data_IF_732107107375
#
_entry.id   IF_732107107375
#
_cell.length_a   1.000
_cell.length_b   1.000
_cell.length_c   1.000
_cell.angle_alpha   90.00
_cell.angle_beta   90.00
_cell.angle_gamma   90.00
#
_symmetry.space_group_name_H-M   'P 1'
#
loop_
_entity.id
_entity.type
_entity.pdbx_description
1 polymer ?
#
# COMPACT_ATOMS: atom_id res chain seq x y z
N UNK A 1 -18.50 -2.59 -13.12
CA UNK A 1 -17.06 -2.13 -13.20
C UNK A 1 -16.33 -1.60 -12.31
N UNK A 2 -17.20 -0.19 -11.67
CA UNK A 2 -16.76 0.90 -11.13
C UNK A 2 -16.70 -0.22 -9.43
N UNK A 3 -17.37 -0.38 -8.67
CA UNK A 3 -17.22 -1.25 -7.79
C UNK A 3 -16.08 -1.87 -7.43
N UNK A 4 -15.75 -3.06 -8.36
CA UNK A 4 -14.39 -3.71 -8.77
C UNK A 4 -13.23 -3.34 -8.26
N UNK A 5 -12.97 -2.02 -9.26
CA UNK A 5 -11.99 -1.00 -8.63
C UNK A 5 -11.48 -0.55 -7.49
N UNK A 6 -12.77 -0.41 -6.15
CA UNK A 6 -12.48 -0.02 -4.93
C UNK A 6 -11.98 -1.01 -4.03
N UNK A 7 -12.24 -2.41 -4.43
CA UNK A 7 -11.89 -3.25 -3.37
C UNK A 7 -10.46 -3.34 -3.50
N UNK A 8 -9.91 -3.42 -2.12
CA UNK A 8 -8.25 -3.57 -1.74
C UNK A 8 -7.53 -5.35 -2.91
N UNK A 9 -6.78 -5.46 -3.34
CA UNK A 9 -5.92 -6.40 -4.15
C UNK A 9 -6.61 -7.86 -3.62
N UNK A 10 -6.41 -7.86 -2.06
CA UNK A 10 -7.17 -9.46 -1.69
C UNK A 10 -8.84 -9.60 -2.22
N UNK A 11 -9.40 -8.48 -1.53
CA UNK A 11 -11.10 -8.64 -2.33
C UNK A 11 -10.83 -9.04 -3.80
N UNK A 12 -10.47 -8.50 -4.63
CA UNK A 12 -10.12 -8.41 -6.06
C UNK A 12 -9.83 -9.90 -6.24
N UNK A 13 -8.92 -10.48 -5.68
CA UNK A 13 -8.26 -11.96 -5.83
C UNK A 13 -9.48 -12.93 -5.56
N UNK A 14 -10.09 -12.73 -4.36
CA UNK A 14 -11.29 -13.30 -3.65
C UNK A 14 -12.35 -13.37 -5.06
N UNK A 15 -12.79 -12.31 -4.97
CA UNK A 15 -14.13 -12.05 -6.22
C UNK A 15 -13.43 -12.89 -7.43
N UNK A 16 -12.25 -13.22 -7.85
CA UNK A 16 -11.97 -13.49 -8.74
C UNK A 16 -12.05 -15.17 -8.78
N UNK A 17 -11.16 -16.01 -7.76
CA UNK A 17 -11.22 -17.68 -7.65
C UNK A 17 -12.43 -17.23 -7.05
N UNK A 18 -13.37 -16.93 -7.11
CA UNK A 18 -14.90 -17.53 -5.94
C UNK A 18 -15.46 -17.87 -7.45
N UNK A 19 -15.15 -16.45 -8.79
CA UNK A 19 -15.50 -16.64 -9.87
C UNK A 19 -15.67 -17.87 -11.00
N UNK A 20 -13.92 -18.54 -10.66
CA UNK A 20 -13.67 -19.61 -11.40
C UNK A 20 -13.89 -20.71 -10.70
N UNK A 21 -14.07 -20.91 -9.55
CA UNK A 21 -14.72 -21.65 -8.64
C UNK A 21 -16.24 -22.12 -9.13
N UNK A 22 -17.23 -21.40 -9.56
CA UNK A 22 -18.33 -21.27 -9.35
C UNK A 22 -18.43 -21.33 -10.77
N UNK A 23 -17.69 -21.34 -11.73
CA UNK A 23 -17.94 -21.53 -13.02
C UNK A 23 -17.19 -23.13 -13.55
N UNK A 24 -16.16 -23.60 -12.58
CA UNK A 24 -15.94 -24.77 -12.49
C UNK A 24 -17.16 -25.83 -12.43
N UNK A 25 -17.89 -25.51 -11.17
CA UNK A 25 -18.70 -26.31 -10.30
C UNK A 25 -20.07 -26.05 -11.30
N UNK A 26 -20.60 -25.06 -11.99
CA UNK A 26 -21.64 -25.41 -12.76
C UNK A 26 -21.19 -26.40 -14.51
N UNK A 27 -20.04 -25.88 -15.05
CA UNK A 27 -19.53 -26.41 -16.10
C UNK A 27 -19.24 -27.71 -15.29
N UNK A 28 -18.76 -28.46 -14.41
CA UNK A 28 -18.67 -29.96 -14.26
C UNK A 28 -19.92 -30.70 -13.47
N UNK A 29 -20.93 -29.37 -13.43
CA UNK A 29 -22.30 -29.96 -12.90
C UNK A 29 -23.38 -30.50 -14.39
N UNK A 30 -23.12 -29.72 -15.47
CA UNK A 30 -23.73 -30.01 -16.51
C UNK A 30 -23.27 -30.76 -17.35
N UNK A 31 -21.76 -31.12 -17.25
CA UNK A 31 -21.02 -31.95 -18.09
C UNK A 31 -21.64 -33.60 -17.41
N UNK A 32 -21.76 -33.92 -15.97
CA UNK A 32 -22.15 -34.80 -15.70
C UNK A 32 -23.36 -35.04 -15.62
N UNK A 33 -24.19 -34.04 -16.01
CA UNK A 33 -25.88 -34.76 -15.91
C UNK A 33 -26.11 -35.16 -17.44
N UNK A 34 -25.07 -34.67 -18.55
CA UNK A 34 -25.03 -35.26 -19.57
C UNK A 34 -24.47 -36.62 -19.57
N UNK A 35 -23.28 -36.63 -19.01
CA UNK A 35 -22.79 -38.20 -18.54
C UNK A 35 -23.78 -39.36 -17.97
N UNK A 36 -24.49 -38.46 -17.32
CA UNK A 36 -24.95 -39.78 -15.89
C UNK A 36 -26.50 -40.35 -17.00
N UNK A 37 -27.04 -39.21 -18.14
CA UNK A 37 -28.73 -39.53 -18.69
C UNK A 37 -28.35 -40.46 -19.47
N UNK A 38 -26.59 -40.40 -20.87
CA UNK A 38 -26.29 -41.03 -21.18
C UNK A 38 -26.09 -42.46 -20.83
N UNK A 39 -25.58 -42.64 -20.16
CA UNK A 39 -25.08 -44.20 -19.05
C UNK A 39 -26.58 -44.88 -18.68
N UNK A 40 -27.43 -44.21 -17.93
CA UNK A 40 -28.64 -44.54 -17.59
C UNK A 40 -29.42 -44.90 -18.91
N UNK A 41 -29.77 -44.18 -19.90
CA UNK A 41 -30.64 -44.61 -20.99
C UNK A 41 -30.07 -45.93 -21.93
N UNK A 42 -28.19 -45.72 -21.74
CA UNK A 42 -27.56 -47.39 -22.33
C UNK A 42 -28.12 -48.49 -21.48
N UNK A 43 -28.23 -47.98 -20.17
CA UNK A 43 -28.58 -48.94 -19.01
C UNK A 43 -30.04 -49.67 -19.25
N UNK A 44 -31.27 -48.97 -19.48
CA UNK A 44 -32.51 -48.83 -19.93
C UNK A 44 -32.70 -49.88 -21.43
N UNK A 45 -31.59 -49.43 -22.26
CA UNK A 45 -32.03 -49.78 -23.43
C UNK A 45 -31.35 -51.70 -23.36
N UNK A 46 -30.38 -51.54 -22.60
CA UNK A 46 -29.80 -53.06 -22.33
C UNK A 46 -30.52 -53.93 -22.06
N UNK A 47 -31.08 -53.62 -20.64
CA UNK A 47 -32.10 -54.45 -19.80
C UNK A 47 -33.61 -54.67 -20.55
N UNK A 48 -34.14 -53.52 -21.29
CA UNK A 48 -34.97 -53.76 -22.06
C UNK A 48 -34.99 -54.95 -23.25
N UNK A 49 -33.11 -54.96 -23.86
CA UNK A 49 -32.88 -55.89 -24.68
C UNK A 49 -33.24 -56.92 -23.96
N UNK A 50 -32.84 -57.23 -22.78
CA UNK A 50 -32.73 -58.63 -22.47
C UNK A 50 -33.92 -59.21 -21.63
N UNK A 51 -35.18 -58.32 -21.41
CA UNK A 51 -36.41 -58.76 -21.13
C UNK A 51 -36.84 -59.40 -22.27
N UNK A 52 -36.88 -58.53 -23.63
CA UNK A 52 -37.27 -58.87 -24.50
C UNK A 52 -36.63 -60.18 -25.65
N UNK A 53 -35.36 -60.34 -25.15
CA UNK A 53 -35.22 -61.82 -25.29
C UNK A 53 -35.28 -62.62 -24.97
N UNK A 54 -35.61 -62.42 -23.53
CA UNK A 54 -36.36 -63.78 -22.45
C UNK A 54 -37.62 -63.98 -23.00
N UNK A 55 -38.78 -63.54 -23.16
CA UNK A 55 -39.74 -63.09 -23.49
C UNK A 55 -39.87 -63.87 -24.50
N UNK A 56 -39.45 -63.29 -25.96
CA UNK A 56 -39.08 -64.16 -27.12
C UNK A 56 -38.65 -65.46 -27.09
N UNK A 57 -37.64 -65.92 -26.27
CA UNK A 57 -37.56 -67.11 -26.06
C UNK A 57 -38.60 -68.03 -25.38
N UNK A 58 -39.09 -68.00 -24.18
CA UNK A 58 -40.12 -68.33 -23.47
C UNK A 58 -41.38 -68.04 -24.15
N UNK A 59 -41.87 -67.73 -25.36
CA UNK A 59 -42.78 -67.18 -26.20
C UNK A 59 -43.10 -68.32 -27.31
N UNK A 60 -41.63 -68.62 -27.68
CA UNK A 60 -41.39 -69.87 -28.70
C UNK A 60 -42.26 -71.22 -28.18
N UNK A 61 -41.67 -71.49 -26.96
CA UNK A 61 -42.10 -73.03 -26.27
C UNK A 61 -43.49 -72.73 -26.30
N UNK A 62 -43.95 -71.63 -25.48
CA UNK A 62 -45.90 -71.49 -25.28
C UNK A 62 -46.56 -71.30 -26.92
N UNK A 63 -45.37 -70.86 -27.77
CA UNK A 63 -46.04 -70.92 -29.30
C UNK A 63 -46.07 -72.19 -30.20
N UNK A 64 -45.05 -72.84 -29.78
CA UNK A 64 -45.14 -74.32 -30.45
C UNK A 64 -45.94 -75.21 -29.62
N UNK A 65 -46.48 -75.07 -28.53
CA UNK A 65 -47.17 -75.54 -27.53
C UNK A 65 -49.03 -75.50 -28.05
N UNK A 66 -49.18 -74.17 -28.56
CA UNK A 66 -50.13 -73.64 -29.09
C UNK A 66 -51.42 -73.16 -27.95
N UNK A 67 -50.53 -72.76 -26.57
CA UNK A 67 -51.02 -72.16 -25.10
C UNK A 67 -51.39 -70.52 -25.35
N UNK A 68 -52.36 -70.22 -26.05
CA UNK A 68 -52.57 -68.76 -26.07
C UNK A 68 -52.52 -68.33 -24.63
N UNK A 69 -52.91 -68.86 -23.50
CA UNK A 69 -53.47 -68.71 -22.62
C UNK A 69 -51.85 -68.40 -21.36
N UNK A 70 -51.07 -69.41 -21.65
CA UNK A 70 -49.74 -69.55 -20.92
C UNK A 70 -48.64 -68.23 -21.66
N UNK A 71 -48.97 -67.90 -22.64
CA UNK A 71 -48.29 -67.17 -23.18
C UNK A 71 -49.37 -65.31 -22.72
N UNK A 72 -50.24 -65.27 -22.69
CA UNK A 72 -50.81 -63.94 -21.66
C UNK A 72 -50.82 -64.15 -20.48
N UNK A 73 -50.54 -65.35 -19.47
CA UNK A 73 -49.94 -64.87 -18.19
C UNK A 73 -48.36 -64.89 -18.20
N UNK A 74 -47.59 -65.18 -19.06
CA UNK A 74 -45.97 -65.02 -19.43
C UNK A 74 -46.11 -62.77 -19.49
N UNK A 75 -46.38 -62.87 -20.35
CA UNK A 75 -46.14 -61.30 -20.40
C UNK A 75 -46.91 -60.16 -19.26
N UNK A 76 -47.71 -60.98 -18.97
CA UNK A 76 -48.31 -59.87 -17.74
C UNK A 76 -47.19 -60.31 -16.37
N UNK A 77 -46.72 -61.53 -15.99
CA UNK A 77 -45.75 -62.37 -15.57
C UNK A 77 -44.53 -61.14 -15.12
N UNK A 78 -44.13 -60.88 -16.62
CA UNK A 78 -42.83 -60.33 -17.00
C UNK A 78 -42.81 -58.78 -16.39
N UNK A 79 -44.24 -58.30 -17.30
CA UNK A 79 -44.56 -56.87 -17.40
C UNK A 79 -44.68 -56.55 -15.64
N UNK A 80 -45.00 -57.44 -14.56
CA UNK A 80 -45.04 -57.28 -13.09
C UNK A 80 -43.82 -57.17 -12.50
N UNK A 81 -42.87 -58.13 -12.81
CA UNK A 81 -41.64 -58.33 -12.82
C UNK A 81 -40.49 -56.96 -12.72
N UNK A 82 -41.06 -56.09 -13.75
CA UNK A 82 -39.44 -55.35 -14.70
C UNK A 82 -40.60 -54.51 -14.47
N UNK A 83 -40.40 -53.26 -13.30
CA UNK A 83 -41.05 -52.06 -13.49
C UNK A 83 -40.90 -50.81 -14.34
N UNK A 84 -39.82 -51.29 -14.97
CA UNK A 84 -39.65 -50.37 -16.18
C UNK A 84 -40.09 -50.22 -17.41
N UNK A 85 -40.80 -51.94 -17.41
CA UNK A 85 -41.82 -51.97 -18.51
C UNK A 85 -43.19 -51.46 -18.53
N UNK A 86 -43.05 -50.41 -19.32
CA UNK A 86 -44.32 -50.20 -19.51
C UNK A 86 -45.60 -51.06 -20.58
N UNK A 87 -45.40 -51.54 -21.32
CA UNK A 87 -46.15 -52.87 -22.28
C UNK A 87 -45.32 -53.79 -22.63
N UNK A 88 -46.00 -54.65 -22.81
CA UNK A 88 -45.18 -56.19 -23.38
C UNK A 88 -46.68 -56.72 -24.58
N UNK A 89 -46.02 -56.72 -25.73
CA UNK A 89 -46.83 -57.59 -26.65
C UNK A 89 -46.62 -58.19 -27.77
N UNK A 90 -47.33 -59.45 -28.52
CA UNK A 90 -46.34 -60.36 -29.03
C UNK A 90 -47.46 -60.06 -30.77
N UNK A 91 -46.59 -60.33 -31.64
CA UNK A 91 -47.28 -59.92 -33.36
C UNK A 91 -46.93 -61.66 -33.68
N UNK A 92 -47.82 -62.19 -34.91
CA UNK A 92 -47.51 -63.15 -35.66
C UNK A 92 -46.91 -62.49 -37.05
N UNK A 93 -46.82 -63.25 -37.24
CA UNK A 93 -45.77 -63.32 -38.74
C UNK A 93 -46.32 -62.01 -39.94
N UNK A 94 -47.90 -62.23 -39.55
CA UNK A 94 -48.58 -61.35 -40.33
C UNK A 94 -48.88 -60.01 -39.65
N UNK A 95 -47.83 -60.07 -38.90
CA UNK A 95 -48.32 -58.45 -37.96
C UNK A 95 -49.33 -58.78 -37.20
N UNK A 96 -49.87 -59.49 -37.02
CA UNK A 96 -51.24 -59.72 -35.53
C UNK A 96 -50.83 -59.63 -34.69
N UNK A 97 -51.93 -58.91 -33.61
CA UNK A 97 -51.54 -59.26 -32.30
C UNK A 97 -52.28 -60.23 -31.27
N UNK A 98 -51.00 -61.27 -31.30
CA UNK A 98 -51.19 -62.76 -30.55
C UNK A 98 -51.65 -62.62 -28.91
N UNK A 99 -51.09 -61.58 -28.20
CA UNK A 99 -51.16 -61.22 -26.95
C UNK A 99 -51.04 -59.79 -26.49
N UNK A 100 -51.41 -59.30 -25.72
CA UNK A 100 -51.16 -58.14 -25.10
C UNK A 100 -50.76 -57.59 -23.88
N UNK A 101 -50.37 -56.32 -23.01
CA UNK A 101 -50.51 -56.54 -21.25
C UNK A 101 -51.18 -55.09 -21.19
N UNK A 102 -52.11 -54.45 -22.54
CA UNK A 102 -52.91 -53.04 -22.45
C UNK A 102 -54.08 -53.34 -21.69
N UNK A 103 -54.83 -52.71 -20.72
CA UNK A 103 -56.06 -52.59 -19.80
C UNK A 103 -57.06 -52.02 -20.76
N UNK A 104 -56.56 -50.83 -21.69
CA UNK A 104 -57.64 -50.11 -22.02
C UNK A 104 -57.91 -50.49 -23.88
N UNK A 105 -57.33 -52.09 -24.15
CA UNK A 105 -57.26 -52.13 -25.56
C UNK A 105 -55.49 -51.81 -26.03
N UNK A 106 -55.37 -52.79 -26.90
CA UNK A 106 -54.15 -51.71 -28.36
C UNK A 106 -54.35 -51.09 -28.82
N UNK A 107 -53.40 -49.76 -28.76
CA UNK A 107 -53.51 -48.44 -29.09
C UNK A 107 -52.68 -48.39 -30.33
N UNK A 108 -53.68 -48.26 -32.04
CA UNK A 108 -53.76 -48.65 -32.90
C UNK A 108 -52.02 -48.53 -34.02
N UNK A 109 -52.03 -46.72 -33.10
CA UNK A 109 -50.27 -46.35 -33.72
C UNK A 109 -49.17 -47.15 -33.54
N UNK A 110 -49.41 -48.01 -32.32
CA UNK A 110 -48.05 -48.63 -31.73
C UNK A 110 -47.52 -49.79 -32.48
N UNK A 111 -49.08 -50.60 -33.25
CA UNK A 111 -48.44 -51.57 -34.42
C UNK A 111 -47.61 -51.28 -35.58
N UNK A 112 -47.40 -50.04 -35.90
CA UNK A 112 -47.23 -49.34 -37.28
C UNK A 112 -45.63 -48.92 -37.07
N UNK A 113 -45.33 -48.50 -35.99
CA UNK A 113 -44.10 -47.90 -35.41
C UNK A 113 -42.87 -48.53 -36.37
N UNK A 114 -42.74 -50.20 -36.39
CA UNK A 114 -41.42 -50.94 -36.91
C UNK A 114 -42.17 -51.47 -38.66
N UNK A 115 -41.12 -51.28 -39.46
CA UNK A 115 -41.82 -51.85 -40.58
C UNK A 115 -41.80 -53.25 -40.75
N UNK A 116 -42.01 -53.92 -41.66
CA UNK A 116 -41.81 -55.52 -42.09
C UNK A 116 -40.38 -55.72 -41.85
N UNK A 117 -40.08 -56.63 -40.82
CA UNK A 117 -38.74 -56.81 -39.94
C UNK A 117 -37.94 -57.25 -40.59
N UNK A 118 -37.06 -57.08 -40.17
CA UNK A 118 -35.26 -57.94 -40.67
C UNK A 118 -35.38 -59.14 -39.16
N UNK A 119 -34.13 -59.77 -39.12
CA UNK A 119 -33.66 -61.31 -38.53
C UNK A 119 -33.14 -60.76 -37.31
N UNK A 120 -32.80 -59.23 -37.04
CA UNK A 120 -32.47 -57.94 -36.01
C UNK A 120 -33.18 -57.95 -34.93
N UNK A 121 -32.55 -57.57 -33.95
CA UNK A 121 -34.16 -56.62 -32.53
C UNK A 121 -33.48 -55.52 -33.26
N UNK A 122 -34.56 -54.32 -33.16
CA UNK A 122 -34.69 -53.12 -33.02
C UNK A 122 -35.21 -52.53 -32.33
N UNK A 123 -34.35 -50.88 -32.09
CA UNK A 123 -34.77 -50.68 -30.89
C UNK A 123 -35.53 -48.81 -31.56
N UNK A 124 -36.75 -48.37 -30.95
CA UNK A 124 -37.10 -47.23 -31.27
C UNK A 124 -37.48 -46.41 -30.35
N UNK A 125 -36.91 -45.21 -30.52
CA UNK A 125 -37.47 -44.14 -29.39
C UNK A 125 -38.67 -43.14 -29.64
N UNK A 126 -40.00 -43.50 -29.11
CA UNK A 126 -41.29 -43.11 -29.46
C UNK A 126 -41.39 -41.96 -28.42
N UNK A 127 -42.24 -40.82 -28.61
CA UNK A 127 -43.07 -40.02 -27.31
C UNK A 127 -44.62 -40.37 -27.93
N UNK A 128 -44.48 -41.34 -26.12
CA UNK A 128 -46.04 -41.28 -26.50
C UNK A 128 -46.72 -40.75 -25.04
N UNK A 129 -47.96 -40.86 -24.59
CA UNK A 129 -48.92 -39.82 -24.46
C UNK A 129 -48.63 -40.47 -22.70
N UNK A 130 -48.16 -41.47 -22.31
CA UNK A 130 -47.68 -42.16 -21.51
C UNK A 130 -46.05 -41.87 -21.09
N UNK A 131 -45.49 -40.53 -21.76
CA UNK A 131 -44.49 -40.57 -21.90
C UNK A 131 -43.56 -40.70 -23.09
N UNK A 132 -41.84 -40.32 -22.94
CA UNK A 132 -40.71 -41.57 -23.79
C UNK A 132 -41.04 -42.76 -23.39
N UNK A 133 -40.84 -43.57 -24.92
CA UNK A 133 -40.63 -44.91 -24.28
C UNK A 133 -39.68 -45.26 -25.36
N UNK A 134 -38.95 -46.17 -25.09
CA UNK A 134 -38.13 -46.76 -25.79
C UNK A 134 -38.69 -48.05 -25.98
N UNK A 135 -39.25 -48.56 -27.11
CA UNK A 135 -39.61 -49.44 -28.08
C UNK A 135 -39.01 -50.18 -28.52
N UNK A 136 -38.99 -51.60 -27.75
CA UNK A 136 -37.83 -52.47 -28.40
C UNK A 136 -38.52 -53.75 -29.18
N UNK A 137 -38.36 -54.23 -30.45
CA UNK A 137 -38.88 -55.58 -31.50
C UNK A 137 -37.52 -56.36 -31.13
N UNK A 138 -38.13 -57.41 -30.72
CA UNK A 138 -37.01 -58.82 -30.59
C UNK A 138 -37.70 -59.90 -31.79
N UNK A 139 -37.24 -60.64 -32.65
CA UNK A 139 -37.84 -61.45 -33.55
C UNK A 139 -37.70 -62.66 -32.84
N UNK A 140 -38.56 -64.02 -33.13
CA UNK A 140 -39.12 -65.04 -32.40
C UNK A 140 -38.62 -66.11 -33.39
N UNK A 141 -37.71 -66.63 -32.51
CA UNK A 141 -36.67 -67.69 -33.71
C UNK A 141 -36.67 -67.38 -34.94
N UNK A 142 -35.65 -66.04 -35.22
CA UNK A 142 -35.43 -65.51 -36.00
C UNK A 142 -36.91 -64.61 -37.04
N UNK A 143 -37.67 -64.49 -36.61
CA UNK A 143 -38.39 -63.87 -37.18
C UNK A 143 -39.89 -65.23 -38.03
N UNK A 144 -39.55 -66.29 -37.76
CA UNK A 144 -40.12 -67.27 -37.92
C UNK A 144 -41.67 -67.53 -37.73
N UNK A 145 -41.56 -67.38 -35.76
CA UNK A 145 -42.95 -67.58 -35.12
C UNK A 145 -43.33 -65.78 -35.32
N UNK A 146 -42.87 -64.75 -35.49
CA UNK A 146 -43.23 -63.37 -35.40
C UNK A 146 -42.35 -62.63 -34.77
N UNK A 147 -43.08 -61.80 -33.58
CA UNK A 147 -42.05 -61.24 -32.84
C UNK A 147 -42.50 -60.60 -31.69
N UNK A 148 -42.24 -60.17 -30.56
CA UNK A 148 -41.95 -59.65 -29.27
C UNK A 148 -41.51 -57.94 -29.30
N UNK A 149 -42.44 -57.05 -28.98
CA UNK A 149 -42.40 -55.88 -28.49
C UNK A 149 -42.53 -55.73 -26.96
N UNK A 150 -41.63 -54.86 -26.51
CA UNK A 150 -41.09 -54.43 -25.13
C UNK A 150 -41.19 -52.87 -25.23
N UNK A 151 -42.28 -52.47 -24.58
CA UNK A 151 -41.41 -50.51 -24.73
C UNK A 151 -41.66 -50.36 -22.84
N UNK A 152 -40.20 -49.97 -23.07
CA UNK A 152 -39.61 -49.70 -21.31
C UNK A 152 -39.78 -48.00 -21.46
N UNK A 153 -40.49 -47.80 -20.39
CA UNK A 153 -40.55 -46.15 -19.94
C UNK A 153 -39.05 -45.60 -19.51
N UNK A 154 -38.93 -44.25 -20.20
CA UNK A 154 -37.34 -43.46 -19.44
C UNK A 154 -38.02 -42.83 -18.22
N UNK A 155 -39.10 -42.95 -17.66
CA UNK A 155 -39.39 -42.46 -16.72
C UNK A 155 -39.21 -43.12 -15.46
N UNK A 156 -39.16 -44.06 -16.12
CA UNK A 156 -38.50 -45.06 -14.07
C UNK A 156 -37.25 -44.54 -13.86
N UNK A 157 -36.47 -44.16 -14.98
CA UNK A 157 -35.00 -43.21 -14.46
C UNK A 157 -35.11 -41.93 -14.00
N UNK A 158 -36.81 -41.54 -13.61
CA UNK A 158 -36.54 -39.98 -13.15
C UNK A 158 -36.42 -40.14 -11.42
N UNK A 159 -36.52 -40.97 -10.99
CA UNK A 159 -36.30 -40.88 -9.47
C UNK A 159 -35.20 -41.10 -9.06
N UNK A 160 -34.21 -42.10 -10.18
CA UNK A 160 -32.89 -42.39 -9.67
C UNK A 160 -32.22 -40.99 -10.45
N UNK A 161 -32.70 -40.04 -11.00
CA UNK A 161 -32.21 -39.27 -11.46
C UNK A 161 -32.14 -38.01 -10.50
N UNK A 162 -33.49 -37.81 -9.63
CA UNK A 162 -33.54 -36.49 -9.12
C UNK A 162 -32.73 -37.05 -7.83
N UNK A 163 -32.92 -38.17 -6.68
CA UNK A 163 -31.80 -38.62 -5.87
C UNK A 163 -30.78 -38.36 -6.32
N UNK A 164 -30.31 -38.69 -7.08
CA UNK A 164 -28.64 -38.59 -7.21
C UNK A 164 -28.27 -37.24 -7.72
N UNK A 165 -28.92 -36.34 -8.69
CA UNK A 165 -28.90 -34.61 -8.66
C UNK A 165 -28.96 -34.00 -7.34
N UNK A 166 -29.75 -34.43 -6.53
CA UNK A 166 -29.61 -33.73 -5.00
C UNK A 166 -28.57 -33.99 -4.10
N UNK A 167 -27.65 -35.44 -4.13
CA UNK A 167 -26.71 -35.92 -3.75
C UNK A 167 -25.47 -34.61 -4.17
N UNK A 168 -24.99 -34.96 -5.66
CA UNK A 168 -24.51 -33.65 -6.14
C UNK A 168 -24.42 -32.17 -5.76
N UNK A 169 -25.74 -32.05 -5.62
CA UNK A 169 -25.73 -30.64 -5.52
C UNK A 169 -25.22 -30.35 -3.64
N UNK A 170 -25.50 -31.31 -2.85
CA UNK A 170 -25.24 -31.29 -1.65
C UNK A 170 -23.51 -31.43 -1.72
N UNK A 171 -22.71 -32.38 -2.28
CA UNK A 171 -21.45 -32.69 -2.34
C UNK A 171 -20.91 -30.77 -2.84
N UNK A 172 -20.89 -30.21 -4.00
CA UNK A 172 -20.75 -29.10 -5.02
C UNK A 172 -20.84 -28.03 -3.51
N UNK A 173 -22.17 -27.86 -3.19
CA UNK A 173 -22.23 -27.07 -1.92
C UNK A 173 -20.87 -27.23 -0.80
N UNK A 174 -20.75 -28.01 -0.08
CA UNK A 174 -19.67 -28.52 0.55
C UNK A 174 -18.28 -27.78 0.09
N UNK A 175 -18.02 -28.33 -0.90
CA UNK A 175 -16.66 -27.93 -1.72
C UNK A 175 -16.54 -26.77 -2.34
N UNK A 176 -17.83 -25.80 -2.47
CA UNK A 176 -17.89 -24.39 -2.27
C UNK A 176 -17.39 -23.62 -0.84
N UNK A 177 -17.94 -24.24 -0.46
CA UNK A 177 -17.84 -24.10 1.19
C UNK A 177 -16.54 -24.16 1.59
N UNK A 178 -15.84 -25.19 1.55
CA UNK A 178 -14.44 -25.45 2.10
C UNK A 178 -13.35 -24.23 1.12
N UNK A 179 -13.84 -24.47 -0.29
CA UNK A 179 -13.09 -23.44 -1.16
C UNK A 179 -12.99 -21.94 -0.24
N UNK A 180 -14.11 -21.37 -0.24
CA UNK A 180 -14.22 -19.80 0.38
C UNK A 180 -13.85 -20.00 1.63
N UNK A 181 -13.76 -21.34 2.64
CA UNK A 181 -12.76 -20.92 4.11
C UNK A 181 -11.14 -20.88 3.57
N UNK A 182 -10.53 -21.40 2.16
CA UNK A 182 -9.87 -21.70 2.23
C UNK A 182 -8.76 -20.56 1.49
N UNK A 183 -10.05 -20.16 0.69
CA UNK A 183 -9.38 -18.90 -0.19
C UNK A 183 -8.89 -17.81 1.02
N UNK A 184 -10.42 -17.56 2.19
CA UNK A 184 -10.48 -16.54 2.90
C UNK A 184 -9.14 -16.44 4.02
N UNK A 185 -8.81 -18.13 4.35
CA UNK A 185 -7.84 -17.83 5.29
C UNK A 185 -6.29 -17.56 4.21
N UNK A 186 -5.92 -17.70 2.92
CA UNK A 186 -5.32 -18.13 2.50
C UNK A 186 -4.67 -16.42 2.00
N UNK A 187 -5.73 -15.71 1.84
CA UNK A 187 -6.30 -14.00 1.69
C UNK A 187 -5.65 -13.42 2.90
N UNK A 188 -5.68 -13.85 4.15
CA UNK A 188 -5.19 -13.07 5.66
C UNK A 188 -4.06 -13.80 5.35
N UNK A 189 -3.49 -14.74 5.14
CA UNK A 189 -2.17 -15.44 5.45
C UNK A 189 -0.98 -14.66 4.70
N UNK A 190 -1.05 -14.29 3.29
CA UNK A 190 -0.56 -13.37 1.93
C UNK A 190 -1.27 -12.22 2.18
N UNK A 191 -2.06 -11.65 2.26
CA UNK A 191 -2.10 -9.82 2.30
C UNK A 191 -2.10 -8.93 3.89
N UNK A 192 -1.84 -9.78 4.93
CA UNK A 192 -1.78 -9.18 5.96
C UNK A 192 0.04 -8.70 6.24
N UNK A 193 0.84 -9.30 5.99
CA UNK A 193 2.27 -9.15 5.99
C UNK A 193 2.49 -7.91 4.90
N UNK A 194 2.08 -8.38 3.54
CA UNK A 194 2.73 -7.74 2.63
C UNK A 194 2.01 -5.52 2.84
N UNK A 195 0.60 -5.67 3.66
CA UNK A 195 0.08 -4.25 3.89
C UNK A 195 0.99 -4.08 5.09
N UNK A 196 1.36 -4.59 6.24
CA UNK A 196 2.33 -4.06 6.79
C UNK A 196 3.59 -3.71 6.77
N UNK A 197 4.30 -4.20 5.44
CA UNK A 197 5.77 -4.20 4.47
C UNK A 197 5.37 -2.79 4.00
N UNK A 198 4.21 -2.80 3.23
CA UNK A 198 4.16 -0.93 2.91
C UNK A 198 3.87 0.19 3.57
N UNK A 199 3.08 -0.02 4.40
CA UNK A 199 3.35 0.87 5.55
C UNK A 199 4.27 1.30 6.35
N UNK A 200 5.16 0.13 6.53
CA UNK A 200 6.47 0.72 7.52
C UNK A 200 7.84 1.00 6.10
N UNK A 201 7.19 0.22 4.65
CA UNK A 201 7.96 1.25 3.61
C UNK A 201 7.69 2.38 3.27
N UNK A 202 6.84 2.71 3.54
CA UNK A 202 6.01 4.65 3.57
C UNK A 202 6.58 5.38 4.75
N UNK A 203 6.71 4.73 5.98
CA UNK A 203 7.63 5.23 6.53
C UNK A 203 8.82 5.82 7.02
N UNK A 204 9.39 4.36 6.32
CA UNK A 204 11.11 4.89 6.30
C UNK A 204 11.73 6.03 5.33
N UNK A 205 9.89 5.80 3.93
CA UNK A 205 10.58 7.04 2.89
C UNK A 205 10.01 8.07 3.45
N UNK A 206 9.31 8.87 4.69
CA UNK A 206 9.66 9.49 4.92
C UNK A 206 10.75 9.64 6.29
N UNK A 207 11.21 9.46 6.31
CA UNK A 207 12.71 9.43 7.49
C UNK A 207 12.10 9.29 8.46
N UNK A 208 10.93 8.57 9.06
CA UNK A 208 10.89 8.03 10.41
C UNK A 208 11.43 6.75 10.18
N UNK A 209 12.20 6.54 11.30
CA UNK A 209 13.01 5.13 11.73
C UNK A 209 12.42 4.77 13.38
N UNK A 210 11.38 5.18 13.69
CA UNK A 210 10.97 5.14 15.17
C UNK A 210 10.68 3.66 15.04
N UNK A 211 10.32 2.56 14.65
CA UNK A 211 9.47 1.68 14.65
C UNK A 211 10.61 0.10 15.21
N UNK A 212 10.17 -1.00 15.94
CA UNK A 212 10.72 -1.84 16.33
C UNK A 212 10.51 -3.04 15.00
N UNK A 213 11.90 -3.39 14.75
CA UNK A 213 12.46 -4.40 13.59
C UNK A 213 10.94 -5.39 13.27
N UNK A 214 10.61 -5.14 12.03
CA UNK A 214 9.57 -6.33 11.60
C UNK A 214 10.27 -7.96 11.43
N UNK A 215 9.45 -8.30 12.77
CA UNK A 215 9.46 -9.80 12.62
C UNK A 215 8.13 -10.79 12.57
N UNK A 216 8.35 -11.38 11.56
CA UNK A 216 7.71 -12.24 10.64
C UNK A 216 8.03 -13.79 11.02
N UNK A 217 7.23 -14.36 11.64
CA UNK A 217 7.80 -15.77 11.95
C UNK A 217 8.00 -17.20 10.53
N UNK A 218 7.47 -16.22 9.38
CA UNK A 218 8.02 -17.05 8.59
C UNK A 218 9.16 -17.02 7.95
N UNK A 219 10.19 -18.09 7.42
CA UNK A 219 10.80 -17.84 6.78
C UNK A 219 11.09 -18.29 5.37
N UNK A 220 10.14 -17.47 5.08
CA UNK A 220 9.23 -17.58 3.27
C UNK A 220 10.07 -16.56 2.90
N UNK A 221 9.58 -16.36 1.43
CA UNK A 221 9.98 -14.59 0.48
C UNK A 221 9.48 -13.76 1.09
N UNK A 222 8.09 -13.47 1.83
CA UNK A 222 7.95 -12.51 2.89
C UNK A 222 9.08 -12.07 3.93
N UNK A 223 9.18 -13.22 4.62
CA UNK A 223 10.26 -13.06 5.62
C UNK A 223 11.34 -12.68 5.20
N UNK A 224 11.78 -12.74 3.94
CA UNK A 224 13.27 -12.41 3.13
C UNK A 224 13.46 -11.22 3.00
N UNK A 225 11.71 -10.92 2.73
CA UNK A 225 11.96 -9.08 2.28
C UNK A 225 11.58 -8.37 3.63
N UNK A 226 11.21 -8.76 4.95
CA UNK A 226 11.44 -7.97 5.79
C UNK A 226 12.51 -7.66 6.65
N UNK A 227 13.09 -8.75 6.20
CA UNK A 227 14.81 -9.13 6.93
C UNK A 227 15.65 -7.75 6.02
N UNK A 228 15.65 -8.07 4.74
CA UNK A 228 16.35 -7.34 3.54
C UNK A 228 15.76 -5.67 4.27
N UNK A 229 14.46 -5.65 4.13
CA UNK A 229 14.20 -3.85 4.67
C UNK A 229 14.41 -3.46 6.00
N UNK A 230 14.62 -4.60 7.33
CA UNK A 230 14.98 -4.02 8.05
C UNK A 230 16.35 -3.76 8.17
N UNK A 231 17.53 -4.55 7.27
CA UNK A 231 18.58 -4.32 7.00
C UNK A 231 18.86 -2.58 6.39
N UNK A 232 18.28 -2.38 5.24
CA UNK A 232 17.67 -1.20 4.38
C UNK A 232 17.80 -0.04 5.18
N UNK A 233 16.71 -0.05 6.51
CA UNK A 233 16.54 0.84 7.48
C UNK A 233 17.23 0.93 8.39
N UNK A 234 18.16 -0.08 8.71
CA UNK A 234 19.51 0.31 9.55
C UNK A 234 20.69 0.77 9.21
N UNK A 235 21.04 0.90 7.83
CA UNK A 235 21.63 1.27 7.04
C UNK A 235 21.38 2.76 6.58
N UNK A 236 20.27 3.17 6.31
CA UNK A 236 19.56 4.58 6.07
C UNK A 236 20.05 5.34 7.15
N UNK A 237 19.21 4.77 8.59
CA UNK A 237 19.42 4.99 9.82
C UNK A 237 20.81 5.69 10.34
N UNK A 238 21.94 4.79 10.07
CA UNK A 238 23.25 4.94 10.32
C UNK A 238 23.92 6.23 9.35
N UNK A 239 23.45 6.13 7.78
CA UNK A 239 24.17 6.70 7.39
C UNK A 239 23.17 8.33 7.59
N UNK A 240 22.29 8.53 7.95
CA UNK A 240 21.35 9.99 8.70
C UNK A 240 22.27 10.05 9.92
N UNK A 241 22.69 9.59 10.67
CA UNK A 241 23.76 9.63 11.84
C UNK A 241 24.60 10.08 11.59
N UNK A 242 25.15 9.40 10.61
CA UNK A 242 26.82 9.86 10.55
C UNK A 242 26.51 11.18 9.71
N UNK A 243 26.16 11.35 8.74
CA UNK A 243 25.79 12.84 7.99
C UNK A 243 25.38 14.17 9.06
N UNK A 244 24.67 13.66 9.96
CA UNK A 244 23.94 14.42 11.11
C UNK A 244 25.31 14.82 11.97
N UNK A 245 26.38 13.70 12.13
CA UNK A 245 27.68 13.74 13.20
C UNK A 245 28.85 14.80 11.83
N UNK A 246 29.00 14.08 10.88
CA UNK A 246 30.37 14.76 9.99
C UNK A 246 29.35 16.56 9.74
N UNK A 247 28.42 16.83 9.52
CA UNK A 247 27.85 18.35 10.05
C UNK A 247 27.97 18.98 10.77
N UNK A 248 28.11 18.78 11.54
CA UNK A 248 27.83 19.17 13.19
C UNK A 248 29.60 19.49 13.52
N UNK A 249 30.34 18.19 12.84
CA UNK A 249 32.05 18.42 12.85
C UNK A 249 32.32 20.18 12.30
N UNK A 250 31.73 19.87 11.02
CA UNK A 250 31.73 20.68 9.92
C UNK A 250 31.67 21.97 10.30
N UNK A 251 30.66 22.28 10.90
CA UNK A 251 30.27 23.49 11.53
C UNK A 251 30.95 23.95 12.65
N UNK A 252 30.94 22.87 13.78
CA UNK A 252 32.60 23.46 15.28
C UNK A 252 33.66 23.92 14.84
N UNK A 253 34.33 22.88 13.32
CA UNK A 253 35.30 23.94 13.24
C UNK A 253 35.45 24.93 12.07
N UNK A 254 33.94 25.67 11.73
CA UNK A 254 34.07 26.54 11.15
C UNK A 254 33.75 27.79 12.16
N UNK A 255 33.52 27.37 13.04
CA UNK A 255 32.96 28.71 14.28
C UNK A 255 34.50 28.83 14.99
N UNK A 256 35.75 27.78 14.78
CA UNK A 256 36.88 27.43 15.66
C UNK A 256 37.28 27.82 14.99
N UNK A 257 37.42 27.90 13.44
CA UNK A 257 38.43 28.98 12.89
C UNK A 257 38.37 30.38 12.76
N UNK A 258 36.66 30.55 12.34
CA UNK A 258 36.73 32.25 12.64
C UNK A 258 36.83 32.69 13.75
N UNK A 259 36.95 31.97 15.15
CA UNK A 259 37.70 32.38 16.27
C UNK A 259 38.86 32.67 16.25
N UNK A 260 39.65 32.06 15.47
CA UNK A 260 41.14 31.87 15.57
C UNK A 260 41.64 33.00 14.19
N UNK A 261 40.81 33.61 13.23
CA UNK A 261 40.54 34.52 12.48
C UNK A 261 40.57 35.56 13.05
N UNK A 262 39.32 35.75 13.74
CA UNK A 262 39.35 36.84 14.48
C UNK A 262 39.90 37.29 15.59
N UNK A 263 40.97 36.75 16.69
CA UNK A 263 42.08 36.60 16.91
C UNK A 263 43.17 37.23 16.98
N UNK A 264 43.48 36.38 15.37
CA UNK A 264 44.74 36.98 14.69
C UNK A 264 44.90 37.95 14.31
N UNK A 265 43.48 38.27 13.54
CA UNK A 265 43.53 39.83 13.07
C UNK A 265 43.19 41.13 14.07
N UNK A 266 42.57 40.87 15.58
CA UNK A 266 42.64 41.72 16.33
C UNK A 266 44.13 42.06 16.98
N UNK A 267 44.85 40.62 17.51
CA UNK A 267 46.15 41.07 18.09
C UNK A 267 47.04 41.12 17.29
N UNK A 268 47.42 40.34 16.27
CA UNK A 268 48.69 40.47 15.58
C UNK A 268 48.53 41.84 14.55
N UNK A 269 47.87 42.05 13.67
CA UNK A 269 47.55 43.15 12.87
C UNK A 269 46.76 44.17 13.61
N UNK A 270 45.91 44.17 14.41
CA UNK A 270 45.11 45.57 15.12
C UNK A 270 46.35 46.37 16.02
N UNK A 271 47.40 45.41 16.75
CA UNK A 271 48.39 46.02 17.65
C UNK A 271 49.29 46.30 16.90
N UNK A 272 49.86 46.12 15.80
CA UNK A 272 50.83 46.26 14.71
C UNK A 272 50.48 47.98 14.09
N UNK A 273 49.25 48.08 13.47
CA UNK A 273 48.57 49.05 13.09
C UNK A 273 48.49 49.95 14.28
N UNK A 274 48.13 49.64 15.62
CA UNK A 274 48.24 50.80 16.94
C UNK A 274 49.79 51.53 16.66
N UNK A 275 50.47 50.48 16.71
CA UNK A 275 52.05 50.94 16.98
C UNK A 275 51.99 51.82 15.99
N UNK A 276 52.01 51.71 14.48
CA UNK A 276 52.26 52.38 13.48
C UNK A 276 51.31 53.90 13.33
N UNK A 277 50.49 54.16 14.10
CA UNK A 277 49.28 55.29 14.12
C UNK A 277 50.22 56.24 15.64
N UNK A 278 50.80 55.16 16.44
CA UNK A 278 52.10 56.20 17.52
C UNK A 278 53.03 56.62 16.81
N UNK A 279 53.97 55.72 16.01
CA UNK A 279 54.71 56.32 15.43
C UNK A 279 54.73 57.28 14.48
N UNK A 280 53.35 57.02 13.79
CA UNK A 280 52.91 58.51 13.15
C UNK A 280 53.21 59.57 14.14
N UNK A 281 52.24 59.53 14.67
CA UNK A 281 51.77 60.26 15.21
C UNK A 281 53.25 61.30 16.24
N UNK A 282 53.99 60.60 16.44
CA UNK A 282 55.11 61.00 17.18
C UNK A 282 56.31 62.08 15.97
N UNK A 283 56.26 61.13 14.88
CA UNK A 283 56.81 61.61 13.87
C UNK A 283 56.23 63.40 13.51
N UNK A 284 55.05 63.30 13.52
CA UNK A 284 54.42 64.01 13.19
C UNK A 284 54.31 65.49 13.91
N UNK A 285 55.01 65.11 15.29
CA UNK A 285 55.20 65.92 16.27
C UNK A 285 56.34 66.70 16.45
N UNK A 286 57.53 65.87 15.52
CA UNK A 286 58.75 66.13 15.60
C UNK A 286 59.28 66.93 14.81
N UNK A 287 58.59 67.00 13.36
CA UNK A 287 58.99 67.87 11.83
C UNK A 287 58.26 69.35 12.06
N UNK A 288 59.40 70.08 11.66
CA UNK A 288 58.87 71.94 11.68
C UNK A 288 59.16 71.70 10.05
N UNK A 289 58.61 70.81 9.51
CA UNK A 289 58.13 71.41 7.93
C UNK A 289 56.68 70.69 7.71
N UNK A 290 55.70 72.22 7.82
CA UNK A 290 54.57 71.73 7.45
C UNK A 290 53.63 70.84 6.54
N UNK A 291 54.62 70.85 5.40
CA UNK A 291 54.34 69.54 4.34
C UNK A 291 54.46 68.51 4.75
N UNK A 292 55.35 68.13 4.83
CA UNK A 292 55.59 66.40 5.57
C UNK A 292 54.91 66.30 6.92
N UNK A 293 54.83 67.62 7.63
CA UNK A 293 53.17 67.12 9.13
C UNK A 293 51.98 66.80 8.30
N UNK A 294 51.81 67.38 7.20
CA UNK A 294 50.10 67.01 6.63
C UNK A 294 50.50 65.87 5.95
N UNK A 295 51.49 65.68 5.34
CA UNK A 295 51.46 64.12 4.68
C UNK A 295 51.24 63.08 5.44
N UNK A 296 52.26 62.96 7.01
CA UNK A 296 52.28 61.92 8.64
C UNK A 296 50.84 61.79 8.74
N UNK A 297 50.09 63.55 8.88
CA UNK A 297 48.64 62.99 8.85
C UNK A 297 48.06 62.35 8.87
N UNK A 298 48.19 63.09 7.10
CA UNK A 298 47.02 62.26 6.28
C UNK A 298 47.66 60.51 6.23
N UNK A 299 48.98 59.81 6.65
CA UNK A 299 49.11 58.21 6.19
C UNK A 299 48.09 57.91 7.29
N UNK A 300 48.32 58.85 8.62
CA UNK A 300 48.09 58.56 9.77
C UNK A 300 46.15 57.87 9.78
N UNK A 301 45.71 59.14 9.30
CA UNK A 301 44.66 59.43 8.95
C UNK A 301 43.86 57.60 8.11
N UNK A 302 44.43 57.86 7.13
CA UNK A 302 44.78 55.95 6.21
C UNK A 302 44.40 54.67 6.84
N UNK A 303 45.44 55.31 7.76
CA UNK A 303 45.90 54.14 8.78
C UNK A 303 44.71 54.00 9.80
N UNK A 304 44.47 54.91 10.16
CA UNK A 304 43.39 55.25 11.80
C UNK A 304 42.08 54.10 11.16
N UNK A 305 41.77 54.87 9.71
CA UNK A 305 40.68 54.14 8.64
C UNK A 305 40.62 52.67 8.62
N UNK A 306 42.42 52.50 8.05
CA UNK A 306 42.25 50.64 7.71
C UNK A 306 42.17 49.86 9.11
N UNK A 307 42.70 50.86 10.15
CA UNK A 307 41.98 49.75 11.85
C UNK A 307 40.73 49.59 12.40
N UNK A 308 39.91 50.67 11.80
CA UNK A 308 38.50 50.50 12.15
C UNK A 308 37.62 49.71 11.17
N UNK A 309 38.47 49.53 9.64
CA UNK A 309 37.86 48.26 9.05
C UNK A 309 38.34 47.21 9.50
N UNK A 310 39.67 46.68 9.87
CA UNK A 310 39.80 45.80 10.57
C UNK A 310 39.31 45.16 11.48
N UNK A 311 39.21 46.05 12.46
CA UNK A 311 38.41 45.70 13.92
C UNK A 311 36.98 45.45 13.50
N UNK A 312 36.42 46.06 12.13
CA UNK A 312 35.08 45.53 12.14
C UNK A 312 34.79 44.40 11.56
N UNK A 313 35.60 44.16 10.49
CA UNK A 313 35.78 42.23 10.07
C UNK A 313 35.85 41.86 11.29
N UNK A 314 36.50 41.37 12.06
CA UNK A 314 36.97 40.71 13.07
C UNK A 314 35.99 40.60 13.94
N UNK A 315 34.74 41.47 14.29
CA UNK A 315 33.53 41.63 15.13
C UNK A 315 32.28 41.15 14.26
N UNK A 316 32.22 41.24 12.64
CA UNK A 316 32.40 40.50 11.89
C UNK A 316 32.11 39.00 11.59
N UNK A 317 33.51 38.47 11.70
CA UNK A 317 33.43 37.02 11.92
C UNK A 317 33.63 36.81 13.70
N UNK A 318 34.12 37.22 14.71
CA UNK A 318 33.32 36.77 15.78
C UNK A 318 33.19 37.86 16.93
N UNK A 319 31.78 38.08 17.25
CA UNK A 319 31.62 38.77 18.38
C UNK A 319 32.29 38.92 19.27
N UNK A 320 33.77 39.48 20.14
CA UNK A 320 34.25 39.86 20.87
C UNK A 320 33.02 39.88 22.31
N UNK A 321 32.67 40.48 22.42
CA UNK A 321 31.43 40.55 23.44
C UNK A 321 30.89 39.16 23.59
N UNK A 322 30.45 38.80 22.93
CA UNK A 322 29.61 37.07 23.26
C UNK A 322 30.99 35.99 23.72
N UNK A 323 32.12 36.46 23.36
CA UNK A 323 33.20 35.49 24.88
C UNK A 323 33.56 36.28 25.86
N UNK A 324 33.67 37.55 26.09
CA UNK A 324 33.99 38.71 27.30
C UNK A 324 32.77 38.63 28.13
N UNK A 325 31.70 38.94 27.64
CA UNK A 325 30.35 39.41 28.55
C UNK A 325 29.18 38.40 27.87
N UNK A 326 29.06 37.10 27.36
CA UNK A 326 28.31 36.52 27.25
C UNK A 326 27.29 36.75 26.13
N UNK A 327 26.36 35.89 25.58
CA UNK A 327 25.24 36.27 24.57
C UNK A 327 24.62 37.68 24.75
N UNK A 328 23.75 37.72 26.25
CA UNK A 328 23.38 38.78 26.44
C UNK A 328 23.68 40.27 25.98
N UNK A 329 24.75 40.84 26.74
CA UNK A 329 25.65 41.60 25.81
C UNK A 329 25.64 41.75 24.35
N UNK A 330 26.01 40.42 24.01
CA UNK A 330 26.54 40.94 22.20
C UNK A 330 25.29 40.87 21.59
N UNK A 331 24.22 40.50 22.34
CA UNK A 331 23.20 40.86 21.23
C UNK A 331 22.23 42.33 21.66
N UNK A 332 22.63 42.65 22.52
CA UNK A 332 22.59 44.31 23.37
C UNK A 332 23.16 44.90 22.19
N UNK A 333 24.43 44.65 22.07
CA UNK A 333 25.07 45.79 21.57
C UNK A 333 24.87 45.33 19.47
N UNK A 334 23.98 43.95 19.22
CA UNK A 334 24.19 43.98 18.10
C UNK A 334 22.74 44.80 17.80
N UNK A 335 21.90 44.50 18.71
CA UNK A 335 20.40 45.23 18.38
C UNK A 335 20.65 46.78 18.38
N UNK A 336 21.37 47.13 18.71
CA UNK A 336 22.25 48.95 19.65
C UNK A 336 22.53 49.04 18.16
N UNK A 337 23.30 48.52 17.25
CA UNK A 337 23.87 49.15 15.87
C UNK A 337 23.23 48.95 15.00
N UNK A 338 22.28 47.99 14.94
CA UNK A 338 20.49 47.80 14.26
C UNK A 338 19.91 49.40 14.39
N UNK A 339 19.69 49.34 15.40
CA UNK A 339 19.09 50.50 15.73
C UNK A 339 19.90 52.05 15.34
N UNK A 340 21.29 52.08 15.55
CA UNK A 340 21.88 53.19 15.03
C UNK A 340 21.74 53.43 13.71
N UNK A 341 22.10 52.40 12.60
CA UNK A 341 22.20 52.09 11.03
C UNK A 341 21.24 51.75 10.24
N UNK A 342 19.90 51.88 11.15
CA UNK A 342 18.47 51.49 10.59
C UNK A 342 17.47 52.02 11.00
N UNK A 343 16.20 52.72 9.85
CA UNK A 343 14.85 52.96 10.73
C UNK A 343 13.67 52.44 11.23
N UNK A 344 14.42 51.12 11.88
CA UNK A 344 13.50 50.07 12.76
C UNK A 344 13.31 50.25 14.19
N UNK A 345 12.45 50.12 15.10
CA UNK A 345 11.88 49.72 16.16
C UNK A 345 12.24 48.79 16.63
N UNK A 346 13.52 48.25 17.25
CA UNK A 346 13.85 46.66 17.40
C UNK A 346 13.67 47.14 18.75
N UNK A 347 12.89 45.71 19.53
CA UNK A 347 12.59 45.82 20.86
C UNK A 347 13.70 44.78 21.62
N UNK A 348 14.29 44.41 22.41
CA UNK A 348 14.63 43.17 23.10
C UNK A 348 14.47 42.64 24.18
N UNK A 349 14.51 41.73 24.41
CA UNK A 349 13.40 41.70 25.91
C UNK A 349 14.79 39.67 25.77
N UNK A 350 15.47 40.27 26.74
CA UNK A 350 16.37 38.76 27.68
C UNK A 350 16.37 38.65 29.16
N UNK A 351 15.84 37.19 28.93
CA UNK A 351 16.12 36.31 30.31
C UNK A 351 16.93 35.22 30.12
N UNK A 352 17.85 35.40 30.92
CA UNK A 352 18.93 34.72 30.49
C UNK A 352 19.16 33.58 31.95
N UNK A 353 18.78 32.44 32.92
CA UNK A 353 18.93 32.12 33.94
C UNK A 353 20.19 31.11 33.58
N UNK A 354 20.34 30.28 32.76
CA UNK A 354 21.25 29.82 32.41
C UNK A 354 22.16 30.01 31.11
N UNK A 355 23.91 29.96 31.26
CA UNK A 355 24.30 30.45 30.47
C UNK A 355 24.24 29.10 29.44
N UNK A 356 23.81 29.33 27.99
CA UNK A 356 24.10 28.47 27.12
C UNK A 356 25.78 28.09 26.39
N UNK A 357 25.75 27.28 26.37
CA UNK A 357 27.04 26.43 26.02
C UNK A 357 27.90 27.78 24.92
N UNK A 358 28.93 27.58 24.26
CA UNK A 358 29.55 28.21 23.64
C UNK A 358 28.80 28.00 22.12
N UNK A 359 28.90 27.01 21.76
CA UNK A 359 27.88 26.31 20.37
C UNK A 359 26.65 27.21 20.33
N UNK A 360 25.76 27.03 20.81
CA UNK A 360 24.39 27.51 21.11
C UNK A 360 24.35 29.00 21.24
N UNK A 361 25.48 29.55 22.07
CA UNK A 361 25.10 31.12 21.75
C UNK A 361 25.93 31.84 20.64
N UNK A 362 26.91 31.09 20.34
CA UNK A 362 27.06 31.31 18.42
C UNK A 362 26.09 31.25 17.91
N UNK A 363 25.79 29.79 17.70
CA UNK A 363 24.25 29.87 17.14
C UNK A 363 23.03 30.72 17.25
N UNK A 364 22.63 31.17 18.38
CA UNK A 364 21.69 31.91 18.88
C UNK A 364 21.91 33.30 18.01
N UNK A 365 22.95 33.90 18.20
CA UNK A 365 23.57 35.13 17.59
C UNK A 365 23.84 35.26 16.62
N UNK A 366 24.05 34.51 15.67
CA UNK A 366 24.07 34.21 14.13
C UNK A 366 22.44 34.29 13.50
N UNK A 367 21.86 33.24 14.15
CA UNK A 367 20.36 33.58 13.97
C UNK A 367 19.85 34.82 14.24
N UNK A 368 19.57 35.58 15.21
CA UNK A 368 19.43 36.49 15.43
C UNK A 368 19.73 37.64 14.48
N UNK A 369 21.42 37.94 14.08
CA UNK A 369 21.89 38.35 13.24
C UNK A 369 21.26 38.07 11.31
N UNK A 370 21.36 36.61 11.57
CA UNK A 370 20.74 36.72 9.85
C UNK A 370 18.99 36.59 9.83
N UNK A 371 17.96 37.11 11.19
CA UNK A 371 17.45 37.68 11.06
C UNK A 371 16.86 39.26 10.58
N UNK A 372 17.98 39.44 11.99
CA UNK A 372 17.61 41.33 11.86
C UNK A 372 18.43 41.70 10.39
N UNK A 373 18.84 40.95 9.73
CA UNK A 373 18.91 41.38 8.00
C UNK A 373 18.48 40.79 7.30
N UNK A 374 17.61 39.85 7.33
CA UNK A 374 16.17 39.70 6.41
C UNK A 374 15.40 40.61 6.93
N UNK A 375 15.12 40.99 8.23
CA UNK A 375 14.18 42.31 8.11
C UNK A 375 14.85 43.41 7.72
N UNK A 376 15.39 44.19 7.81
CA UNK A 376 16.16 45.22 7.22
C UNK A 376 16.04 45.00 5.46
N UNK A 377 16.69 44.27 5.18
CA UNK A 377 16.64 44.31 3.67
C UNK A 377 15.79 43.56 2.97
N UNK A 378 14.55 42.89 3.79
CA UNK A 378 13.43 42.10 2.73
C UNK A 378 12.19 41.72 3.45
N UNK A 379 11.85 42.95 4.59
CA UNK A 379 10.24 42.96 5.66
C UNK A 379 9.83 44.07 5.12
N UNK A 380 10.23 45.34 5.09
CA UNK A 380 9.86 46.56 5.20
C UNK A 380 9.15 46.69 6.61
N UNK A 381 9.70 45.99 7.17
CA UNK A 381 8.83 45.79 8.84
C UNK A 381 9.29 47.52 9.52
N UNK A 382 8.47 48.08 10.11
CA UNK A 382 9.06 49.45 11.38
C UNK A 382 9.34 48.80 12.68
N UNK A 383 8.54 47.72 12.94
CA UNK A 383 8.87 47.10 14.52
C UNK A 383 9.36 45.89 14.31
N UNK A 384 10.17 45.27 15.15
CA UNK A 384 10.32 44.43 15.46
C UNK A 384 10.84 43.60 16.63
N UNK A 385 10.86 42.40 17.22
CA UNK A 385 10.71 42.02 18.79
C UNK A 385 11.50 40.84 18.62
N UNK A 386 12.52 40.86 19.78
CA UNK A 386 13.41 39.48 19.61
C UNK A 386 13.24 39.40 21.19
N UNK A 387 12.86 38.34 21.89
CA UNK A 387 12.75 37.73 22.96
C UNK A 387 13.84 36.13 23.04
N UNK A 388 14.80 36.54 23.71
CA UNK A 388 15.16 35.09 24.38
C UNK A 388 15.25 34.89 25.39
N UNK A 389 15.10 33.83 25.69
CA UNK A 389 14.60 32.69 26.93
C UNK A 389 15.75 31.46 27.52
N UNK A 390 16.39 31.75 28.02
CA UNK A 390 17.45 30.97 28.70
C UNK A 390 17.57 29.90 29.48
N UNK A 391 17.26 28.62 29.64
CA UNK A 391 16.78 28.15 31.08
C UNK A 391 17.03 25.99 31.00
N UNK A 392 16.40 25.54 31.15
CA UNK A 392 16.63 24.19 30.60
C UNK A 392 16.11 24.05 29.05
N UNK A 393 15.91 24.63 28.19
CA UNK A 393 15.97 25.04 26.98
C UNK A 393 15.67 26.73 26.46
N UNK A 394 16.63 26.81 25.36
CA UNK A 394 16.61 27.90 24.87
C UNK A 394 15.31 28.15 24.05
N UNK A 395 14.59 29.20 24.66
CA UNK A 395 13.67 29.49 23.37
C UNK A 395 13.76 31.13 22.64
N UNK A 396 13.63 31.54 21.65
CA UNK A 396 14.17 32.26 20.90
C UNK A 396 13.05 32.92 19.77
N UNK A 397 12.40 33.81 19.97
CA UNK A 397 11.17 34.68 19.17
C UNK A 397 12.05 35.65 18.69
N UNK A 398 11.76 35.67 17.55
CA UNK A 398 12.34 36.60 16.59
C UNK A 398 11.29 37.00 15.65
N UNK A 399 10.29 38.37 15.72
CA UNK A 399 9.19 38.99 15.19
C UNK A 399 8.90 40.36 14.61
N UNK A 400 9.06 40.38 13.41
CA UNK A 400 8.63 41.32 12.61
C UNK A 400 7.23 41.69 11.63
N UNK A 401 6.57 43.08 11.75
CA UNK A 401 5.16 43.34 11.49
C UNK A 401 5.64 44.26 9.76
N UNK A 402 6.48 43.53 9.07
CA UNK A 402 6.63 43.59 7.69
C UNK A 402 5.69 43.33 6.63
N UNK A 403 6.21 42.52 5.89
CA UNK A 403 5.57 42.38 4.34
C UNK A 403 4.99 40.63 4.39
N UNK A 404 5.66 40.11 5.57
CA UNK A 404 5.68 38.68 5.77
C UNK A 404 6.14 37.31 4.65
N UNK A 405 6.64 36.33 5.20
CA UNK A 405 6.96 35.42 4.38
C UNK A 405 5.88 34.45 3.58
N UNK A 406 5.22 34.51 1.94
CA UNK A 406 4.66 34.04 1.60
C UNK A 406 5.46 32.98 1.03
N UNK A 407 4.34 31.31 0.49
CA UNK A 407 4.91 30.41 -0.22
C UNK A 407 5.70 30.50 -1.21
N UNK A 408 4.89 31.66 -2.24
CA UNK A 408 5.40 31.56 -3.43
C UNK A 408 7.11 32.46 -3.91
N UNK A 409 7.15 33.45 -2.16
CA UNK A 409 8.71 33.89 -1.71
C UNK A 409 9.54 32.66 -1.19
N UNK A 410 8.95 31.67 -0.43
CA UNK A 410 10.06 30.70 -0.50
C UNK A 410 10.21 29.99 -1.51
N UNK A 411 9.12 29.75 -2.69
CA UNK A 411 9.57 29.14 -3.75
C UNK A 411 10.54 29.73 -4.53
N UNK A 412 10.33 30.71 -5.02
CA UNK A 412 11.56 31.90 -5.57
C UNK A 412 12.92 31.55 -4.90
N UNK A 413 12.99 32.24 -4.04
CA UNK A 413 14.09 31.97 -3.09
C UNK A 413 14.89 30.89 -2.82
N UNK A 414 14.18 29.47 -3.58
CA UNK A 414 14.79 28.15 -3.24
C UNK A 414 15.47 27.96 -4.96
N UNK A 415 14.94 28.51 -5.61
CA UNK A 415 15.58 28.45 -7.39
C UNK A 415 17.09 29.51 -7.27
N UNK A 416 17.04 30.55 -6.57
CA UNK A 416 18.27 31.43 -6.14
C UNK A 416 19.02 30.82 -5.50
N UNK A 417 19.04 29.64 -4.41
CA UNK A 417 19.63 29.46 -3.43
C UNK A 417 20.18 30.82 -2.27
N UNK A 418 19.56 31.87 -1.91
CA UNK A 418 19.49 32.87 -1.53
C UNK A 418 19.01 33.13 0.02
N UNK A 419 18.43 32.11 0.49
CA UNK A 419 17.35 32.28 1.44
C UNK A 419 18.25 31.93 2.66
N UNK A 420 18.67 33.00 3.76
CA UNK A 420 19.23 32.94 4.97
C UNK A 420 18.44 32.06 6.12
N UNK A 421 17.30 32.10 5.76
CA UNK A 421 16.36 31.16 6.50
C UNK A 421 16.43 29.65 6.36
N UNK A 422 17.35 29.39 5.21
CA UNK A 422 18.07 27.50 5.07
C UNK A 422 19.22 27.58 6.25
N UNK A 423 19.81 28.73 6.54
CA UNK A 423 21.08 28.80 6.97
C UNK A 423 20.70 28.77 8.31
N UNK A 424 19.67 28.74 9.00
CA UNK A 424 18.89 29.31 10.14
C UNK A 424 18.65 28.14 10.62
N UNK A 425 17.76 27.28 9.56
CA UNK A 425 16.85 25.87 9.89
C UNK A 425 18.14 24.72 10.41
N UNK A 426 19.28 24.79 9.08
CA UNK A 426 20.03 24.51 9.11
C UNK A 426 20.88 24.17 10.61
N UNK A 427 21.27 25.26 11.05
CA UNK A 427 22.11 25.52 12.08
C UNK A 427 20.92 25.44 13.71
N UNK A 428 19.59 25.34 13.19
CA UNK A 428 18.73 24.70 14.58
C UNK A 428 18.72 23.04 14.34
N UNK A 429 18.82 22.67 13.45
CA UNK A 429 18.84 21.33 13.34
C UNK A 429 20.20 20.75 13.97
N UNK A 430 20.91 21.39 13.36
CA UNK A 430 22.33 20.89 13.93
C UNK A 430 22.61 21.21 15.52
N UNK A 431 21.99 21.76 15.92
CA UNK A 431 21.47 21.70 17.71
C UNK A 431 20.83 20.47 18.23
N UNK A 432 20.11 20.03 17.39
CA UNK A 432 18.32 19.09 18.07
C UNK A 432 17.50 20.03 17.91
N UNK A 433 17.22 21.26 17.57
CA UNK A 433 16.36 22.08 17.78
C UNK A 433 15.19 22.06 16.82
N UNK A 434 14.20 22.92 17.24
CA UNK A 434 13.26 22.82 16.00
C UNK A 434 13.33 24.31 16.28
N UNK A 435 12.59 24.84 14.92
CA UNK A 435 12.01 26.12 13.89
C UNK A 435 10.49 25.71 13.35
N UNK A 436 9.89 26.91 13.95
CA UNK A 436 8.87 27.17 13.52
C UNK A 436 8.61 28.76 12.87
N UNK A 437 8.11 28.34 11.60
CA UNK A 437 7.37 29.64 11.46
C UNK A 437 6.42 29.74 11.19
N UNK A 438 5.72 30.90 11.59
CA UNK A 438 4.51 31.29 11.57
C UNK A 438 3.50 33.13 11.47
N UNK A 439 2.66 33.26 11.33
CA UNK A 439 2.34 34.31 11.45
C UNK A 439 0.85 34.90 12.76
N UNK A 440 1.34 35.52 13.31
CA UNK A 440 0.44 36.04 14.67
C UNK A 440 0.03 37.61 14.38
N UNK A 441 -0.99 37.33 13.24
CA UNK A 441 -2.20 38.68 12.48
C UNK A 441 -2.82 39.38 13.74
N UNK A 442 -3.18 40.49 13.59
CA UNK A 442 -2.45 41.01 12.72
C UNK A 442 -1.43 41.83 12.56
N UNK A 443 -0.59 41.90 14.12
CA UNK A 443 0.41 42.27 14.43
C UNK A 443 1.74 42.41 14.38
N UNK A 444 2.10 40.69 14.21
CA UNK A 444 2.76 40.09 13.66
C UNK A 444 3.01 39.47 12.48
N UNK A 445 3.78 39.89 11.02
CA UNK A 445 3.29 39.41 9.81
C UNK A 445 4.74 38.34 9.82
N UNK A 446 5.74 38.23 10.43
CA UNK A 446 6.55 36.97 10.57
C UNK A 446 6.74 36.58 11.99
N UNK A 447 7.00 35.44 12.57
CA UNK A 447 7.38 35.09 13.56
C UNK A 447 8.51 33.72 13.84
N UNK A 448 9.36 33.76 13.73
CA UNK A 448 10.68 33.00 14.50
C UNK A 448 10.58 32.29 15.40
N UNK A 449 10.42 31.02 15.67
CA UNK A 449 10.22 30.40 16.79
C UNK A 449 11.17 29.25 17.08
N UNK A 450 11.81 29.15 17.59
CA UNK A 450 13.13 28.61 17.58
C UNK A 450 13.46 28.03 19.16
N UNK A 451 13.75 26.98 19.51
CA UNK A 451 13.34 26.10 20.93
C UNK A 451 15.36 24.93 20.29
N UNK A 452 16.01 25.66 20.99
CA UNK A 452 17.68 24.49 21.24
C UNK A 452 17.47 23.51 22.42
N UNK A 453 17.99 22.81 22.57
CA UNK A 453 18.52 21.58 24.23
C UNK A 453 19.00 22.97 24.73
N UNK A 454 19.11 23.12 26.04
CA UNK A 454 20.36 23.24 27.12
C UNK A 454 21.00 22.77 27.47
N UNK A 455 21.97 23.10 28.16
CA UNK A 455 23.56 22.42 28.89
C UNK A 455 22.67 21.65 29.79
N UNK A 456 22.71 19.97 29.96
CA UNK A 456 22.41 19.33 30.59
C UNK A 456 21.39 18.18 30.38
N UNK A 457 20.94 18.19 29.19
CA UNK A 457 20.25 17.48 28.81
C UNK A 457 20.71 15.89 28.17
N UNK A 458 21.09 15.28 28.38
CA UNK A 458 22.16 14.22 27.34
C UNK A 458 20.95 13.04 27.27
N UNK A 459 21.03 12.25 26.23
CA UNK A 459 19.71 11.80 25.48
C UNK A 459 18.89 10.58 26.31
N UNK A 460 18.51 10.76 27.28
CA UNK A 460 18.14 9.57 28.37
C UNK A 460 16.61 9.59 28.53
N UNK A 461 15.63 10.11 27.38
CA UNK A 461 14.43 10.70 27.46
C UNK A 461 13.29 10.43 26.03
N UNK A 462 13.67 9.75 25.06
CA UNK A 462 12.91 9.65 24.22
C UNK A 462 12.61 8.25 23.69
N UNK A 463 12.60 7.28 24.41
CA UNK A 463 12.94 5.71 24.75
C UNK A 463 11.52 5.24 25.42
N UNK A 464 10.00 6.25 25.46
CA UNK A 464 8.67 6.00 25.92
C UNK A 464 7.44 6.93 25.32
N UNK A 465 6.88 6.31 24.23
CA UNK A 465 5.72 7.02 23.67
C UNK A 465 5.46 5.98 22.76
#
# INVERSE_FOLDING_TARGET
MQYFAKLRIAGKLTVIVMGIVLLFAILSGALMLVTLSDIMRASLERRGLSVAAEVAELSSDALQTGNLFALEELIHTEKRNNDFVSYIFLLDTDGRVMAHTFTKGMPLHLRELHGAGGAEPEVLRVDTSLGKIQDIRWPIEGGALGAVRVGVSEDALRELLVSNVLKMLGITLVILLLAAVLIFRLSEILTRPLHHLMERAEHISKGHFSGRAITFPATDEIGRLANAMNDMERHLREGAQERSRLLRHIITAQEEERKRIAMELHDESGQTLTALLFSLRALANETDDENMQKALLAIRDETADTLARLRSLAVELRPPALDELGIEAALEKLVADYRRKHAVGIELVCAVETVPGDVESVAVYRIVQECLTNIVRHSHATRALIRLTAGARIVLYVKDNGIGITQERIRAARREKHLGIYGIAERVRLLAGRMELSAELPEWTTVYRIELRGRGLTDESDDCG
#
